data_IF_565414932151
#
_entry.id   IF_565414932151
#
_cell.length_a   1.000
_cell.length_b   1.000
_cell.length_c   1.000
_cell.angle_alpha   90.00
_cell.angle_beta   90.00
_cell.angle_gamma   90.00
#
_symmetry.space_group_name_H-M   'P 1'
#
loop_
_entity.id
_entity.type
_entity.pdbx_description
1 polymer ?
#
# COMPACT_ATOMS: atom_id res chain seq x y z
N UNK A 1 13.42 -2.00 19.62
CA UNK A 1 14.23 -1.29 18.73
C UNK A 1 13.93 -1.57 16.97
N UNK A 2 13.96 -0.28 16.41
CA UNK A 2 13.60 -0.86 14.36
C UNK A 2 15.64 0.19 14.09
N UNK A 3 15.98 -0.12 14.92
CA UNK A 3 17.57 0.07 14.52
C UNK A 3 18.48 -0.81 15.24
N UNK A 4 19.30 -1.23 14.67
CA UNK A 4 20.33 -2.46 14.84
C UNK A 4 21.85 -2.37 14.57
N UNK A 5 22.28 -2.39 15.89
CA UNK A 5 23.97 -2.14 15.39
C UNK A 5 24.44 -3.11 14.58
N UNK A 6 25.40 -3.44 13.81
CA UNK A 6 25.81 -4.09 13.04
C UNK A 6 26.60 -5.18 14.69
N UNK A 7 27.59 -4.33 15.49
CA UNK A 7 28.11 -5.15 16.28
C UNK A 7 27.00 -6.43 17.25
N UNK A 8 26.05 -6.12 16.91
CA UNK A 8 25.16 -7.23 17.86
C UNK A 8 24.97 -8.41 17.08
N UNK A 9 25.11 -7.99 15.73
CA UNK A 9 24.88 -9.38 14.93
C UNK A 9 26.00 -10.20 14.86
N UNK A 10 26.78 -9.52 15.30
CA UNK A 10 28.16 -11.10 15.53
C UNK A 10 27.65 -12.01 16.50
N UNK A 11 26.96 -11.73 17.19
CA UNK A 11 26.60 -12.74 18.55
C UNK A 11 25.52 -13.29 18.06
N UNK A 12 24.61 -13.25 16.79
CA UNK A 12 23.89 -14.07 16.52
C UNK A 12 22.45 -13.18 15.74
N UNK A 13 21.42 -13.78 15.54
CA UNK A 13 20.12 -13.20 15.06
C UNK A 13 19.58 -12.27 16.15
N UNK A 14 19.35 -10.88 15.93
CA UNK A 14 18.61 -9.80 16.83
C UNK A 14 17.19 -9.61 16.75
N UNK A 15 16.67 -10.08 17.35
CA UNK A 15 14.97 -9.64 17.58
C UNK A 15 14.53 -8.15 17.09
N UNK A 16 14.14 -7.70 16.36
CA UNK A 16 13.45 -6.37 16.24
C UNK A 16 11.82 -6.35 16.35
N UNK A 17 11.66 -5.20 17.60
CA UNK A 17 9.76 -4.79 17.37
C UNK A 17 9.73 -3.34 17.61
N UNK A 18 9.02 -2.97 16.89
CA UNK A 18 8.85 -1.54 17.76
C UNK A 18 7.54 -1.12 16.72
N UNK A 19 7.21 0.45 16.86
CA UNK A 19 6.31 1.04 16.26
C UNK A 19 7.32 2.24 15.54
N UNK A 20 6.24 2.89 14.47
CA UNK A 20 6.73 4.17 13.53
C UNK A 20 5.09 4.70 14.07
N UNK A 21 5.25 5.97 14.73
CA UNK A 21 4.13 6.79 14.62
C UNK A 21 3.52 7.48 13.18
N UNK A 22 2.12 7.29 13.23
CA UNK A 22 0.96 7.39 12.35
C UNK A 22 1.66 8.72 11.59
N UNK A 23 2.03 9.93 12.27
CA UNK A 23 2.16 11.39 11.87
C UNK A 23 4.15 11.47 12.03
N UNK A 24 4.45 10.31 11.71
CA UNK A 24 6.15 10.31 12.09
C UNK A 24 6.33 11.12 10.59
N UNK A 25 7.65 12.30 10.20
CA UNK A 25 7.94 12.76 9.22
C UNK A 25 8.45 11.87 8.45
N UNK A 26 8.51 10.66 8.58
CA UNK A 26 9.00 9.78 7.36
C UNK A 26 8.25 9.48 6.28
N UNK A 27 7.19 9.32 6.76
CA UNK A 27 5.42 9.51 5.96
C UNK A 27 5.33 10.93 5.23
N UNK A 28 5.30 12.01 5.94
CA UNK A 28 5.42 13.67 5.35
C UNK A 28 5.62 13.83 3.75
N UNK A 29 6.20 13.37 2.92
CA UNK A 29 5.95 13.65 1.66
C UNK A 29 5.36 12.26 1.07
N UNK A 30 4.68 11.33 1.41
CA UNK A 30 3.94 10.35 1.12
C UNK A 30 2.10 10.65 0.95
N UNK A 31 1.62 10.56 -0.09
CA UNK A 31 0.09 10.53 -0.75
C UNK A 31 -0.66 9.34 0.59
N UNK A 32 -0.12 9.39 1.63
CA UNK A 32 -0.97 7.94 2.70
C UNK A 32 -1.32 9.01 3.59
N UNK A 33 -2.67 8.49 4.19
CA UNK A 33 -3.18 8.88 5.36
C UNK A 33 -2.67 7.40 6.78
N UNK A 34 -2.17 7.43 7.13
CA UNK A 34 -1.59 6.41 8.39
C UNK A 34 -2.95 6.53 9.59
N UNK A 35 -3.62 6.40 9.83
CA UNK A 35 -4.32 6.63 11.06
C UNK A 35 -4.26 5.42 12.50
N UNK A 36 -3.24 4.80 11.96
CA UNK A 36 -2.47 3.61 12.88
C UNK A 36 -1.10 3.88 13.06
N UNK A 37 -0.65 3.68 14.13
CA UNK A 37 0.99 3.67 13.96
C UNK A 37 1.46 2.06 12.95
N UNK A 38 2.39 2.11 12.01
CA UNK A 38 2.86 0.70 11.95
C UNK A 38 3.87 0.25 12.73
N UNK A 39 3.50 -0.79 13.47
CA UNK A 39 3.96 -1.78 14.68
C UNK A 39 4.60 -3.11 13.20
N UNK A 40 5.84 -3.05 14.07
CA UNK A 40 6.93 -4.06 13.26
C UNK A 40 6.93 -4.68 14.20
N UNK A 41 7.40 -6.13 13.61
CA UNK A 41 8.07 -7.15 14.44
C UNK A 41 8.73 -8.17 13.69
N UNK A 42 9.99 -8.77 13.72
CA UNK A 42 10.79 -9.54 13.31
C UNK A 42 12.29 -10.07 13.37
N UNK A 43 13.17 -10.35 13.23
CA UNK A 43 14.25 -10.68 13.32
C UNK A 43 15.60 -10.57 12.11
N UNK A 44 16.81 -9.87 12.20
CA UNK A 44 17.63 -9.58 11.26
C UNK A 44 19.12 -10.70 11.84
N UNK A 45 19.52 -10.76 10.92
CA UNK A 45 20.72 -12.07 11.14
C UNK A 45 22.10 -11.56 10.05
N UNK A 46 22.99 -12.09 9.89
CA UNK A 46 23.96 -12.03 9.33
C UNK A 46 23.68 -12.80 8.09
N UNK A 47 23.85 -12.81 6.73
CA UNK A 47 23.85 -13.65 5.72
C UNK A 47 24.98 -13.75 4.94
N UNK A 48 25.71 -13.05 4.93
CA UNK A 48 27.01 -13.19 4.36
C UNK A 48 28.22 -12.62 4.94
N UNK A 49 28.96 -12.00 4.38
CA UNK A 49 30.11 -10.84 4.12
C UNK A 49 29.37 -9.48 4.00
N UNK A 50 29.30 -8.36 5.00
CA UNK A 50 28.55 -7.25 4.72
C UNK A 50 27.14 -7.58 3.89
N UNK A 51 26.73 -8.50 4.14
CA UNK A 51 25.22 -8.93 4.11
C UNK A 51 24.06 -9.58 5.00
N UNK A 52 23.42 -8.57 5.54
CA UNK A 52 21.90 -8.73 6.43
C UNK A 52 20.82 -9.31 5.94
N UNK A 53 19.81 -10.04 6.67
CA UNK A 53 18.81 -10.59 6.09
C UNK A 53 18.13 -10.12 7.60
N UNK A 54 16.59 -9.58 7.60
CA UNK A 54 15.75 -8.66 8.14
C UNK A 54 14.87 -9.85 7.94
N UNK A 55 14.06 -10.80 8.02
CA UNK A 55 12.66 -11.38 8.40
C UNK A 55 11.52 -11.26 9.25
N UNK A 56 10.49 -10.37 8.61
CA UNK A 56 9.41 -10.00 9.86
C UNK A 56 8.41 -9.47 9.11
N UNK A 57 7.65 -8.74 9.97
CA UNK A 57 6.14 -8.76 9.54
C UNK A 57 5.98 -6.78 9.91
N UNK A 58 5.33 -6.38 9.19
CA UNK A 58 4.47 -5.03 9.50
C UNK A 58 2.91 -4.65 9.52
N UNK A 59 2.30 -4.35 10.50
CA UNK A 59 0.90 -4.01 10.39
C UNK A 59 0.53 -2.68 10.32
N UNK A 60 -0.72 -1.96 10.19
CA UNK A 60 -1.26 -0.61 10.03
C UNK A 60 -2.60 -0.66 10.16
N UNK A 61 -3.17 0.83 9.82
CA UNK A 61 -4.41 1.27 9.19
C UNK A 61 -4.01 2.27 8.49
N UNK A 62 -4.70 2.64 7.13
CA UNK A 62 -4.74 3.57 6.32
C UNK A 62 -6.66 3.95 6.20
N UNK A 63 -6.39 5.56 6.15
CA UNK A 63 -7.62 6.17 5.88
C UNK A 63 -7.30 6.35 4.13
N UNK A 64 -8.29 6.32 3.31
CA UNK A 64 -8.49 6.28 1.99
C UNK A 64 -10.06 6.60 1.21
N UNK A 65 -9.76 7.11 0.25
CA UNK A 65 -11.30 7.36 0.03
C UNK A 65 -11.86 6.74 -1.21
N UNK A 66 -13.35 5.80 -0.96
CA UNK A 66 -13.67 5.19 -1.78
C UNK A 66 -13.66 5.81 -3.41
N UNK A 67 -13.09 4.55 -4.29
CA UNK A 67 -12.79 5.19 -5.54
C UNK A 67 -14.38 5.41 -6.24
N UNK A 68 -15.40 5.17 -5.89
CA UNK A 68 -16.41 5.11 -6.74
C UNK A 68 -17.50 6.48 -6.00
N UNK A 69 -17.63 6.56 -4.64
CA UNK A 69 -18.43 7.49 -3.90
C UNK A 69 -17.73 8.72 -3.30
N UNK A 70 -16.34 8.41 -3.04
CA UNK A 70 -15.02 9.50 -2.34
C UNK A 70 -15.37 9.31 -0.71
N UNK A 71 -16.63 8.49 -0.34
CA UNK A 71 -16.83 7.94 1.25
C UNK A 71 -15.10 7.43 2.02
N UNK A 72 -14.81 8.22 2.93
CA UNK A 72 -14.03 7.80 3.70
C UNK A 72 -13.43 5.55 4.13
N UNK A 73 -12.92 5.52 3.62
CA UNK A 73 -12.78 3.79 4.14
C UNK A 73 -11.40 3.63 5.26
N UNK A 74 -11.56 2.66 6.06
CA UNK A 74 -9.95 2.31 6.76
C UNK A 74 -9.97 1.04 6.08
N UNK A 75 -8.82 0.89 6.22
CA UNK A 75 -7.99 -0.07 5.58
C UNK A 75 -7.06 -0.75 6.03
N UNK A 76 -6.88 -1.70 6.87
CA UNK A 76 -6.15 -2.43 7.41
C UNK A 76 -5.05 -2.73 6.90
N UNK A 77 -3.63 -2.71 6.86
CA UNK A 77 -2.81 -2.80 5.80
C UNK A 77 -2.07 -4.29 6.89
N UNK A 78 -1.71 -5.44 6.75
CA UNK A 78 -0.67 -6.28 7.39
C UNK A 78 0.14 -6.97 6.16
N UNK A 79 1.78 -7.31 5.99
CA UNK A 79 2.42 -8.13 5.39
C UNK A 79 3.37 -8.75 6.19
N UNK A 80 3.97 -9.59 5.37
CA UNK A 80 5.43 -10.59 5.82
C UNK A 80 6.49 -10.10 4.96
N UNK A 81 7.55 -9.86 5.21
CA UNK A 81 8.68 -9.03 4.95
C UNK A 81 9.79 -9.86 4.69
N UNK A 82 10.40 -10.01 3.65
CA UNK A 82 11.76 -10.09 3.73
C UNK A 82 12.98 -9.17 3.17
N UNK A 83 13.91 -8.51 3.93
CA UNK A 83 14.53 -7.03 3.42
C UNK A 83 16.33 -7.57 3.68
N UNK A 84 16.95 -7.30 2.88
CA UNK A 84 18.45 -7.88 2.11
C UNK A 84 19.08 -6.27 2.66
N UNK A 85 19.87 -6.34 3.48
CA UNK A 85 20.43 -4.97 4.26
C UNK A 85 22.41 -5.15 3.39
N UNK A 86 22.85 -4.51 2.72
CA UNK A 86 24.34 -4.50 2.19
C UNK A 86 25.12 -3.15 3.00
N UNK A 87 26.44 -3.93 2.87
CA UNK A 87 27.50 -2.34 3.11
C UNK A 87 28.19 -1.99 1.92
N UNK A 88 28.46 -2.93 1.45
CA UNK A 88 28.83 -2.86 -0.02
C UNK A 88 27.96 -1.89 -0.89
N UNK A 89 28.74 -0.82 -1.45
CA UNK A 89 27.54 0.09 -2.25
C UNK A 89 27.62 -0.33 -3.57
N UNK A 90 28.09 -1.35 -4.38
CA UNK A 90 28.37 -2.26 -5.27
C UNK A 90 27.22 -3.17 -5.55
N UNK A 91 27.03 -3.70 -4.19
CA UNK A 91 25.59 -4.51 -4.28
C UNK A 91 24.48 -3.65 -4.60
N UNK A 92 24.48 -2.36 -4.70
CA UNK A 92 23.26 -1.83 -5.08
C UNK A 92 22.50 -1.89 -6.36
N UNK A 93 23.60 -2.34 -7.20
CA UNK A 93 23.48 -2.86 -8.81
C UNK A 93 22.65 -3.79 -8.85
N UNK A 94 22.19 -4.65 -8.08
CA UNK A 94 21.35 -5.68 -8.15
C UNK A 94 20.45 -5.27 -7.71
N UNK A 95 19.43 -5.39 -8.19
CA UNK A 95 17.67 -5.13 -6.89
C UNK A 95 17.84 -5.79 -6.21
N UNK A 96 16.62 -5.04 -5.34
CA UNK A 96 16.54 -5.94 -4.07
C UNK A 96 17.23 -5.58 -3.01
N UNK A 97 18.38 -4.78 -2.91
CA UNK A 97 19.34 -4.67 -1.21
C UNK A 97 19.09 -2.97 -1.51
N UNK A 98 19.12 -2.80 0.16
CA UNK A 98 18.75 -1.91 0.91
C UNK A 98 20.74 -1.74 1.19
N UNK A 99 21.10 -0.36 1.01
CA UNK A 99 22.29 0.23 1.40
C UNK A 99 22.08 0.68 2.66
N UNK A 100 23.22 -0.49 3.84
CA UNK A 100 23.53 0.77 4.63
C UNK A 100 24.45 1.47 4.95
N UNK A 101 24.25 2.72 5.27
CA UNK A 101 25.09 3.94 4.86
C UNK A 101 26.20 3.44 5.78
N UNK A 102 27.57 4.38 5.82
CA UNK A 102 28.36 3.82 6.51
C UNK A 102 28.58 4.30 7.88
N UNK A 103 27.30 3.96 8.47
CA UNK A 103 26.77 4.33 9.62
C UNK A 103 27.20 2.38 10.41
N UNK A 104 27.65 2.15 11.49
CA UNK A 104 27.31 1.44 12.27
C UNK A 104 26.50 0.66 12.72
N UNK A 105 25.08 0.96 12.20
CA UNK A 105 23.75 0.52 12.42
C UNK A 105 23.00 0.62 11.41
N UNK A 106 21.81 -0.53 11.21
CA UNK A 106 20.71 -0.65 10.15
C UNK A 106 19.64 -0.42 10.89
N UNK A 107 19.44 1.39 10.11
CA UNK A 107 17.55 1.41 10.64
C UNK A 107 16.77 0.55 9.48
N UNK A 108 15.75 0.10 10.01
CA UNK A 108 14.82 -0.13 9.35
C UNK A 108 13.83 -0.05 8.89
N UNK A 109 13.69 1.27 9.38
CA UNK A 109 12.46 2.15 8.95
C UNK A 109 12.04 2.87 7.82
N UNK A 110 13.15 3.01 6.74
CA UNK A 110 12.69 3.13 5.33
C UNK A 110 12.65 2.32 4.78
N UNK A 111 13.28 1.16 5.23
CA UNK A 111 12.72 0.26 4.17
C UNK A 111 11.64 -0.57 4.51
N UNK A 112 10.96 -0.50 5.91
CA UNK A 112 9.67 -0.89 5.70
C UNK A 112 8.52 -0.16 5.54
N UNK A 113 9.19 1.38 5.28
CA UNK A 113 8.13 2.40 4.44
C UNK A 113 7.62 1.98 3.29
N UNK A 114 9.09 1.78 2.49
CA UNK A 114 9.21 1.66 1.03
C UNK A 114 8.07 0.04 0.80
N UNK A 115 7.83 -0.57 1.63
CA UNK A 115 7.63 -1.95 1.68
C UNK A 115 5.87 -1.68 1.89
N UNK A 116 5.61 -0.83 3.16
CA UNK A 116 4.18 -0.45 3.48
C UNK A 116 3.67 0.24 2.29
N UNK A 117 4.13 1.14 1.40
CA UNK A 117 3.98 2.12 0.52
C UNK A 117 3.41 1.10 -0.95
N UNK A 118 4.26 -0.25 -1.05
CA UNK A 118 4.14 -1.27 -2.14
C UNK A 118 2.87 -2.17 -1.34
N UNK A 119 2.58 -2.33 -0.63
CA UNK A 119 1.68 -3.18 0.00
C UNK A 119 0.70 -2.21 0.33
N UNK A 120 -0.09 -1.02 -0.09
CA UNK A 120 -1.16 -0.20 -0.38
C UNK A 120 -1.92 -0.52 -1.30
N UNK A 121 -3.90 -1.07 -1.41
CA UNK A 121 -4.23 -1.31 -2.19
C UNK A 121 -4.14 -0.01 -3.36
N UNK A 122 -4.40 -0.45 -4.22
CA UNK A 122 -4.06 0.45 -5.60
C UNK A 122 -5.40 1.59 -5.31
N UNK A 123 -6.13 0.74 -4.93
CA UNK A 123 -7.94 1.39 -4.70
C UNK A 123 -8.94 0.64 -3.97
N UNK A 124 -9.79 1.52 -3.38
CA UNK A 124 -10.55 1.20 -2.36
C UNK A 124 -12.36 1.47 -2.74
N UNK A 125 -12.56 0.52 -2.17
CA UNK A 125 -14.19 0.55 -2.03
C UNK A 125 -14.91 0.15 -1.00
N UNK A 126 -15.95 1.29 -0.33
CA UNK A 126 -16.38 1.26 0.91
C UNK A 126 -17.22 0.01 1.44
N UNK A 127 -18.13 -0.36 0.00
CA UNK A 127 -18.26 -1.71 -0.20
C UNK A 127 -18.46 -2.26 -1.62
N UNK A 128 -18.70 -4.36 -1.53
CA UNK A 128 -18.64 -4.63 -2.71
C UNK A 128 -19.59 -3.94 -3.89
N UNK A 129 -20.60 -3.54 -3.69
CA UNK A 129 -21.72 -3.24 -4.31
C UNK A 129 -21.97 -1.46 -4.61
N UNK A 130 -20.98 -0.31 -3.98
CA UNK A 130 -21.14 0.45 -4.27
C UNK A 130 -21.63 1.62 -5.27
N UNK A 131 -22.60 2.13 -5.68
CA UNK A 131 -23.13 2.29 -6.55
C UNK A 131 -21.74 3.40 -7.21
N UNK A 132 -21.76 4.22 -6.69
CA UNK A 132 -20.43 5.03 -6.79
C UNK A 132 -21.65 6.78 -7.00
N UNK A 133 -20.82 7.55 -7.48
CA UNK A 133 -21.28 9.22 -7.69
C UNK A 133 -22.34 9.00 -9.17
N UNK A 134 -23.22 10.31 -9.49
CA UNK A 134 -23.75 9.75 -10.44
C UNK A 134 -22.80 10.73 -11.61
N UNK A 135 -22.39 10.49 -12.56
CA UNK A 135 -21.62 11.72 -13.21
C UNK A 135 -21.89 12.69 -13.58
N UNK A 136 -23.37 12.91 -13.63
CA UNK A 136 -23.91 14.15 -14.17
C UNK A 136 -24.28 15.38 -12.88
N UNK A 137 -24.33 14.88 -12.08
CA UNK A 137 -24.85 15.83 -10.70
C UNK A 137 -23.76 15.50 -9.89
N UNK A 138 -23.19 14.59 -9.64
CA UNK A 138 -22.11 14.11 -8.45
C UNK A 138 -22.79 13.26 -7.04
N UNK A 139 -24.12 13.67 -7.09
CA UNK A 139 -25.13 12.97 -6.07
C UNK A 139 -24.39 11.46 -5.68
N UNK A 140 -24.63 10.86 -4.41
CA UNK A 140 -24.19 9.00 -4.09
C UNK A 140 -25.97 8.95 -4.65
N UNK A 141 -25.36 7.72 -5.35
CA UNK A 141 -26.17 7.02 -5.56
C UNK A 141 -26.16 5.62 -4.27
N UNK A 142 -25.49 5.51 -4.26
CA UNK A 142 -25.61 4.97 -2.30
C UNK A 142 -26.96 5.19 -1.84
N UNK A 143 -27.29 6.23 -1.85
CA UNK A 143 -28.32 7.22 -0.74
C UNK A 143 -30.03 7.26 -1.84
N UNK A 144 -29.57 6.51 -3.00
CA UNK A 144 -30.69 6.87 -3.68
C UNK A 144 -30.85 7.14 -5.12
N UNK A 145 -31.68 6.76 -5.93
CA UNK A 145 -31.39 7.75 -7.54
C UNK A 145 -31.52 9.36 -7.51
N UNK A 146 -30.57 9.95 -8.50
CA UNK A 146 -30.69 11.07 -8.36
C UNK A 146 -31.95 11.34 -9.86
N UNK A 147 -32.63 12.79 -10.25
CA UNK A 147 -33.44 13.27 -11.26
C UNK A 147 -32.76 13.26 -12.57
N UNK A 148 -31.14 13.23 -12.94
CA UNK A 148 -30.85 13.19 -14.18
C UNK A 148 -30.94 12.34 -15.51
N UNK A 149 -31.51 11.08 -15.16
CA UNK A 149 -32.09 10.05 -16.32
C UNK A 149 -31.04 9.56 -16.44
N UNK A 150 -30.74 8.57 -17.23
CA UNK A 150 -29.80 7.94 -18.01
C UNK A 150 -30.00 8.18 -19.30
N UNK A 151 -28.91 9.23 -19.62
CA UNK A 151 -28.94 9.77 -20.98
C UNK A 151 -27.95 8.73 -22.13
N UNK A 152 -28.70 8.17 -23.08
CA UNK A 152 -27.96 7.33 -24.14
C UNK A 152 -26.40 7.88 -24.38
N UNK A 153 -25.55 7.05 -23.84
CA UNK A 153 -24.06 7.58 -23.84
C UNK A 153 -24.04 7.82 -26.11
N UNK A 154 -23.22 8.80 -26.45
CA UNK A 154 -23.36 8.89 -27.64
C UNK A 154 -22.68 8.07 -28.27
N UNK A 155 -21.61 7.85 -27.50
CA UNK A 155 -20.61 6.84 -28.17
C UNK A 155 -20.94 5.26 -28.79
N UNK A 156 -21.94 5.10 -28.20
CA UNK A 156 -23.18 3.65 -28.69
C UNK A 156 -23.92 3.39 -29.26
N UNK A 157 -24.19 4.77 -30.38
CA UNK A 157 -25.17 4.98 -31.34
C UNK A 157 -24.91 4.47 -32.36
N UNK A 158 -23.33 4.35 -32.60
CA UNK A 158 -23.62 3.39 -34.33
C UNK A 158 -23.70 2.34 -33.97
N UNK A 159 -23.39 1.22 -32.65
CA UNK A 159 -23.79 0.17 -31.91
C UNK A 159 -25.54 0.63 -32.16
N UNK A 160 -26.12 0.85 -31.24
CA UNK A 160 -27.54 0.81 -31.56
C UNK A 160 -28.11 1.08 -33.03
N UNK A 161 -27.32 1.58 -33.92
CA UNK A 161 -27.98 1.76 -35.54
C UNK A 161 -27.95 0.51 -35.88
N UNK A 162 -26.87 -0.39 -35.25
CA UNK A 162 -26.48 -2.25 -36.05
C UNK A 162 -27.79 -3.16 -35.46
N UNK A 163 -28.51 -2.82 -33.96
CA UNK A 163 -29.32 -3.19 -33.21
C UNK A 163 -30.76 -3.53 -34.41
N UNK A 164 -30.73 -4.71 -35.06
CA UNK A 164 -31.97 -5.54 -35.19
C UNK A 164 -33.12 -5.38 -33.99
N UNK A 165 -34.50 -5.16 -34.36
CA UNK A 165 -35.42 -5.48 -33.51
C UNK A 165 -35.67 -7.03 -33.76
N UNK A 166 -35.43 -7.71 -31.86
CA UNK A 166 -35.82 -8.62 -31.64
C UNK A 166 -36.75 -9.69 -32.23
N UNK A 167 -37.45 -9.97 -33.15
CA UNK A 167 -37.97 -10.79 -33.74
C UNK A 167 -38.43 -11.85 -32.68
N UNK A 168 -40.07 -11.69 -32.49
CA UNK A 168 -40.49 -12.72 -31.42
C UNK A 168 -40.49 -13.94 -31.91
N UNK A 169 -40.05 -14.54 -30.75
CA UNK A 169 -39.87 -15.65 -30.90
C UNK A 169 -41.24 -16.18 -30.38
N UNK A 170 -42.15 -16.88 -31.74
CA UNK A 170 -43.19 -18.06 -31.18
C UNK A 170 -42.90 -19.00 -30.20
#
# INVERSE_FOLDING_TARGET
MLRVALSDLRAGAVPTEGEIAAGDPLFAADQVTLIAPVVVRGRISRAGEGQYYWQGSFSTAIRADCRRCLVPVEVPVAEKVGLVFATDPSATEAEGYYLVPAREDIDLRGAVREELLLALPRFVECRPDCQGLCPTCGANLNEGPCACGRAPDPRWDALRALAKPDEPKD
#
